data_IF_591230409612
#
_entry.id   IF_591230409612
#
_cell.length_a   1.000
_cell.length_b   1.000
_cell.length_c   1.000
_cell.angle_alpha   90.00
_cell.angle_beta   90.00
_cell.angle_gamma   90.00
#
_symmetry.space_group_name_H-M   'P 1'
#
loop_
_entity.id
_entity.type
_entity.pdbx_description
1 polymer ?
#
# COMPACT_ATOMS: atom_id res chain seq x y z
N UNK A 1 -12.71 10.88 16.39
CA UNK A 1 -12.31 10.23 16.21
C UNK A 1 -10.88 10.51 14.74
N UNK A 2 -9.94 10.36 15.10
CA UNK A 2 -8.50 10.59 14.67
C UNK A 2 -8.50 9.67 13.73
N UNK A 3 -8.79 9.73 12.07
CA UNK A 3 -9.01 8.78 10.79
C UNK A 3 -6.94 8.81 10.12
N UNK A 4 -5.98 9.72 10.87
CA UNK A 4 -5.08 9.59 10.38
C UNK A 4 -3.90 9.48 11.80
N UNK A 5 -2.80 9.21 11.69
CA UNK A 5 -1.38 8.83 12.73
C UNK A 5 -0.75 10.34 12.96
N UNK A 6 0.21 10.72 14.01
CA UNK A 6 0.72 12.15 14.22
C UNK A 6 1.40 12.34 12.64
N UNK A 7 1.42 14.01 12.51
CA UNK A 7 2.00 13.96 11.40
C UNK A 7 3.35 14.98 11.77
N UNK A 8 3.57 15.29 12.92
CA UNK A 8 4.31 16.21 13.21
C UNK A 8 4.89 15.55 14.89
N UNK A 9 6.57 15.53 15.15
CA UNK A 9 7.05 14.79 16.20
C UNK A 9 6.79 15.08 17.52
N UNK A 10 5.89 16.67 17.95
CA UNK A 10 5.47 16.88 18.39
C UNK A 10 3.82 16.21 18.81
N UNK A 11 3.33 15.77 18.09
CA UNK A 11 1.96 15.13 18.24
C UNK A 11 1.83 13.76 18.99
N UNK A 12 3.13 12.97 18.85
CA UNK A 12 3.29 11.64 18.96
C UNK A 12 2.40 11.41 20.55
N UNK A 13 2.76 12.25 21.32
CA UNK A 13 2.48 12.31 22.72
C UNK A 13 1.09 12.49 23.11
N UNK A 14 0.33 12.59 22.13
CA UNK A 14 -1.29 13.17 22.04
C UNK A 14 -1.85 12.08 23.24
N UNK A 15 -2.78 12.20 24.03
CA UNK A 15 -3.81 11.65 24.51
C UNK A 15 -4.39 10.53 23.74
N UNK A 16 -4.90 10.86 22.56
CA UNK A 16 -5.60 10.01 21.58
C UNK A 16 -4.95 9.26 20.54
N UNK A 17 -3.54 9.49 20.70
CA UNK A 17 -2.66 7.82 19.68
C UNK A 17 -2.22 7.51 21.40
N UNK A 18 -2.46 7.26 22.65
CA UNK A 18 -2.25 6.24 23.53
C UNK A 18 -3.22 6.06 24.21
N UNK A 19 -4.34 6.14 24.21
CA UNK A 19 -5.97 5.50 25.06
C UNK A 19 -6.17 4.90 23.82
N UNK A 20 -6.47 4.62 22.86
CA UNK A 20 -7.10 3.63 22.02
C UNK A 20 -6.64 3.01 21.20
N UNK A 21 -7.17 1.34 20.99
CA UNK A 21 -6.15 0.90 19.97
C UNK A 21 -6.11 0.74 18.65
N UNK A 22 -7.05 1.28 18.23
CA UNK A 22 -7.02 2.26 16.61
C UNK A 22 -6.03 3.10 16.69
N UNK A 23 -5.73 4.18 17.20
CA UNK A 23 -4.94 5.00 17.16
C UNK A 23 -3.15 4.79 17.90
N UNK A 24 -3.34 4.11 18.45
CA UNK A 24 -1.68 3.01 18.67
C UNK A 24 -1.42 2.55 17.54
N UNK A 25 -2.51 1.88 16.59
CA UNK A 25 -1.83 1.33 15.47
C UNK A 25 -1.73 1.98 14.62
N UNK A 26 -2.26 3.29 14.65
CA UNK A 26 -1.86 4.24 13.35
C UNK A 26 -0.31 5.07 13.87
N UNK A 27 -0.28 5.23 15.40
CA UNK A 27 1.44 5.74 16.01
C UNK A 27 2.47 4.76 15.42
N UNK A 28 1.95 3.33 15.35
CA UNK A 28 2.71 2.35 15.31
C UNK A 28 3.15 2.38 13.98
N UNK A 29 2.50 2.54 12.70
CA UNK A 29 2.48 2.58 11.28
C UNK A 29 3.52 4.22 10.84
N UNK A 30 2.92 5.24 11.81
CA UNK A 30 4.06 6.71 11.18
C UNK A 30 5.49 6.06 11.96
N UNK A 31 5.83 5.65 12.94
CA UNK A 31 7.23 5.16 13.12
C UNK A 31 7.58 3.89 12.43
N UNK A 32 7.25 2.95 12.42
CA UNK A 32 7.67 1.81 12.14
C UNK A 32 7.19 1.40 10.45
N UNK A 33 6.28 2.24 10.00
CA UNK A 33 5.67 1.79 8.76
C UNK A 33 6.96 1.81 7.48
N UNK A 34 6.81 1.53 6.27
CA UNK A 34 7.48 1.62 5.25
C UNK A 34 7.10 3.17 4.34
N UNK A 35 7.23 4.37 4.32
CA UNK A 35 6.49 4.93 3.56
C UNK A 35 6.55 5.21 1.93
N UNK A 36 5.49 5.55 1.11
CA UNK A 36 5.34 5.31 -0.19
C UNK A 36 7.24 5.52 -0.57
N UNK A 37 7.99 4.40 -1.40
CA UNK A 37 9.43 5.21 -1.74
C UNK A 37 9.20 4.80 -3.00
N UNK A 38 10.83 5.91 -3.50
CA UNK A 38 11.29 5.37 -4.87
C UNK A 38 10.89 3.18 -5.13
N UNK A 39 10.87 2.67 -6.33
CA UNK A 39 10.85 3.66 -7.49
C UNK A 39 9.09 4.56 -7.90
N UNK A 40 8.23 4.02 -7.13
CA UNK A 40 7.14 4.74 -7.20
C UNK A 40 6.67 5.82 -6.61
N UNK A 41 7.23 6.73 -6.89
CA UNK A 41 6.68 8.70 -6.57
C UNK A 41 5.28 8.59 -7.48
N UNK A 42 3.89 9.01 -6.96
CA UNK A 42 3.13 9.71 -7.57
C UNK A 42 3.07 9.94 -8.88
N UNK A 43 2.72 8.92 -9.90
CA UNK A 43 2.96 8.98 -11.14
C UNK A 43 1.86 8.42 -12.22
N UNK A 44 1.86 8.32 -13.47
CA UNK A 44 0.64 8.33 -14.24
C UNK A 44 0.51 6.76 -14.16
N UNK A 45 1.82 5.70 -14.17
CA UNK A 45 1.70 4.30 -14.30
C UNK A 45 1.48 4.16 -12.83
N UNK A 46 1.55 4.51 -11.69
CA UNK A 46 1.43 3.87 -10.43
C UNK A 46 -0.09 3.96 -10.15
N UNK A 47 -0.75 5.16 -10.66
CA UNK A 47 -1.91 5.55 -10.72
C UNK A 47 -2.97 4.92 -11.26
N UNK A 48 -2.59 4.21 -12.72
CA UNK A 48 -3.08 3.40 -13.86
C UNK A 48 -2.77 1.95 -12.90
N UNK A 49 -1.68 1.56 -12.54
CA UNK A 49 -1.47 0.17 -11.66
C UNK A 49 -2.69 0.27 -10.53
N UNK A 50 -2.57 0.98 -9.85
CA UNK A 50 -3.69 1.82 -8.74
C UNK A 50 -5.33 1.18 -8.97
N UNK A 51 -5.54 1.64 -9.87
CA UNK A 51 -7.24 2.09 -10.50
C UNK A 51 -7.36 0.71 -11.07
N UNK A 52 -6.22 -0.09 -11.94
CA UNK A 52 -6.82 -1.40 -12.01
C UNK A 52 -6.74 -2.63 -10.71
N UNK A 53 -6.89 -2.15 -9.69
CA UNK A 53 -6.46 -3.08 -8.18
C UNK A 53 -5.29 -4.80 -9.14
N UNK A 54 -4.35 -4.09 -9.28
CA UNK A 54 -3.86 -5.26 -10.05
C UNK A 54 -2.95 -6.27 -8.61
N UNK A 55 -2.53 -5.48 -7.18
CA UNK A 55 -2.33 -5.89 -5.65
C UNK A 55 -3.73 -6.95 -5.70
N UNK A 56 -4.95 -6.20 -5.69
CA UNK A 56 -6.30 -7.02 -4.89
C UNK A 56 -6.09 -8.09 -5.70
N UNK A 57 -6.42 -8.17 -7.17
CA UNK A 57 -6.58 -9.41 -7.91
C UNK A 57 -5.46 -10.37 -7.91
N UNK A 58 -4.22 -9.68 -7.98
CA UNK A 58 -3.15 -11.03 -7.15
C UNK A 58 -3.22 -11.93 -6.24
N UNK A 59 -3.85 -11.35 -4.95
CA UNK A 59 -4.43 -12.27 -3.80
C UNK A 59 -5.40 -12.82 -4.10
N UNK A 60 -6.51 -12.63 -4.76
CA UNK A 60 -7.68 -13.27 -5.35
C UNK A 60 -7.18 -14.44 -6.30
N UNK A 61 -6.14 -14.58 -7.25
CA UNK A 61 -5.94 -15.11 -8.06
C UNK A 61 -5.71 -16.27 -7.03
N UNK A 62 -4.79 -15.98 -5.75
CA UNK A 62 -3.87 -16.96 -5.30
C UNK A 62 -5.41 -17.52 -4.35
N UNK A 63 -5.99 -16.49 -3.67
CA UNK A 63 -6.55 -16.94 -2.64
C UNK A 63 -8.45 -18.01 -3.06
N UNK A 64 -8.61 -17.44 -4.35
CA UNK A 64 -9.72 -17.86 -4.46
C UNK A 64 -10.01 -18.13 -5.94
N UNK A 65 -8.92 -18.12 -6.64
CA UNK A 65 -8.58 -19.01 -8.04
C UNK A 65 -7.62 -20.17 -8.01
N UNK A 66 -6.99 -20.57 -6.60
CA UNK A 66 -5.92 -21.44 -6.46
C UNK A 66 -4.87 -21.60 -7.23
N UNK A 67 -4.30 -20.63 -7.92
CA UNK A 67 -2.98 -20.25 -8.31
C UNK A 67 -1.98 -20.32 -7.58
N UNK A 68 -0.68 -20.71 -7.38
CA UNK A 68 0.55 -19.99 -6.96
C UNK A 68 0.71 -18.90 -6.92
N UNK A 69 1.48 -18.59 -5.53
CA UNK A 69 1.83 -17.89 -5.54
C UNK A 69 3.04 -16.72 -7.37
N UNK A 70 3.89 -17.93 -7.13
CA UNK A 70 4.67 -17.36 -8.55
C UNK A 70 3.79 -17.21 -9.60
N UNK A 71 2.84 -17.67 -10.03
CA UNK A 71 1.88 -17.78 -10.91
C UNK A 71 1.34 -16.39 -11.13
N UNK A 72 0.40 -16.13 -10.08
CA UNK A 72 -0.15 -14.90 -9.47
C UNK A 72 0.59 -13.41 -9.94
N UNK A 73 2.14 -13.55 -9.08
CA UNK A 73 2.72 -12.33 -9.33
C UNK A 73 3.23 -12.18 -10.53
N UNK A 74 3.54 -13.02 -11.27
CA UNK A 74 4.35 -13.43 -12.52
C UNK A 74 3.02 -12.86 -13.90
N UNK A 75 2.02 -13.20 -13.42
CA UNK A 75 0.64 -12.46 -14.33
C UNK A 75 0.68 -10.90 -13.83
N UNK A 76 0.75 -10.57 -12.53
CA UNK A 76 0.93 -9.46 -12.27
C UNK A 76 2.01 -8.30 -12.28
N UNK A 77 2.66 -8.84 -12.52
CA UNK A 77 4.37 -7.98 -12.41
C UNK A 77 4.13 -8.23 -14.16
N UNK A 78 3.59 -8.97 -15.06
CA UNK A 78 3.34 -8.85 -16.47
C UNK A 78 2.54 -7.49 -17.07
N UNK A 79 1.14 -7.34 -16.17
CA UNK A 79 0.25 -6.56 -16.08
C UNK A 79 0.77 -4.78 -16.05
N UNK A 80 1.65 -4.93 -14.48
CA UNK A 80 2.40 -4.14 -14.55
C UNK A 80 3.25 -3.21 -14.82
N UNK A 81 3.98 -4.26 -15.52
CA UNK A 81 5.19 -3.99 -16.94
C UNK A 81 4.69 -3.18 -18.22
N UNK A 82 3.34 -3.79 -18.56
CA UNK A 82 2.72 -3.67 -19.51
C UNK A 82 2.14 -1.83 -19.07
N UNK A 83 2.10 -1.66 -17.85
CA UNK A 83 1.46 -0.03 -17.84
C UNK A 83 3.02 0.90 -17.60
N UNK A 84 3.72 0.29 -17.06
CA UNK A 84 5.15 0.90 -17.35
C UNK A 84 5.70 1.41 -18.39
N UNK A 85 5.48 0.48 -19.25
CA UNK A 85 6.39 0.38 -20.98
C UNK A 85 5.02 1.77 -21.53
N UNK A 86 3.57 1.86 -21.24
CA UNK A 86 3.25 2.44 -22.14
C UNK A 86 3.16 3.98 -21.70
N UNK A 87 3.91 4.52 -20.44
CA UNK A 87 4.51 5.89 -20.38
C UNK A 87 5.85 6.20 -20.22
N UNK A 88 6.77 5.64 -20.91
CA UNK A 88 8.09 5.57 -21.45
C UNK A 88 7.95 6.57 -22.54
#
# INVERSE_FOLDING_TARGET
NAIYGPVMQSQVDFPIFTEGPVHVGLLDLVLNGTPPAYPDVNNAAFAEYGTNFLTPRMVQRVVVDGLSVDEAVLETQKACQDIYDKYQ
#
